data_IF_433654039349
#
_entry.id   IF_433654039349
#
_cell.length_a   1.000
_cell.length_b   1.000
_cell.length_c   1.000
_cell.angle_alpha   90.00
_cell.angle_beta   90.00
_cell.angle_gamma   90.00
#
_symmetry.space_group_name_H-M   'P 1'
#
loop_
_entity.id
_entity.type
_entity.pdbx_description
1 polymer ?
#
# COMPACT_ATOMS: atom_id res chain seq x y z
N UNK A 1 5.34 8.15 14.41
CA UNK A 1 4.69 9.30 14.63
C UNK A 1 4.93 9.80 13.28
N UNK A 2 4.83 11.23 12.69
CA UNK A 2 5.25 12.23 12.11
C UNK A 2 6.84 12.78 12.28
N UNK A 3 6.26 13.29 13.22
CA UNK A 3 7.43 14.38 14.38
C UNK A 3 8.73 12.77 14.66
N UNK A 4 8.75 11.31 14.99
CA UNK A 4 9.83 11.02 14.95
C UNK A 4 10.47 10.68 13.88
N UNK A 5 9.29 10.55 12.89
CA UNK A 5 10.53 10.22 11.07
C UNK A 5 10.95 11.38 11.15
N UNK A 6 10.44 12.45 11.07
CA UNK A 6 11.21 13.99 10.97
C UNK A 6 12.71 13.56 11.41
N UNK A 7 12.54 13.58 12.76
CA UNK A 7 13.78 13.43 13.46
C UNK A 7 15.20 12.30 12.98
N UNK A 8 14.58 11.33 12.54
CA UNK A 8 15.36 10.42 11.95
C UNK A 8 16.27 10.75 10.45
N UNK A 9 15.80 11.84 10.02
CA UNK A 9 16.00 12.27 8.72
C UNK A 9 16.19 11.14 7.24
N UNK A 10 15.55 10.85 7.23
CA UNK A 10 15.17 9.96 6.04
C UNK A 10 15.23 10.20 4.68
N UNK A 11 15.78 9.47 3.72
CA UNK A 11 16.26 9.77 2.48
C UNK A 11 14.97 9.54 1.47
N UNK A 12 14.32 9.10 2.04
CA UNK A 12 12.74 8.05 1.40
C UNK A 12 11.91 7.64 2.45
N UNK A 13 10.63 8.29 2.33
CA UNK A 13 9.65 7.34 3.16
C UNK A 13 8.55 6.57 2.03
N UNK A 14 8.06 4.95 2.54
CA UNK A 14 7.10 3.97 2.21
C UNK A 14 6.67 4.73 3.24
N UNK A 15 5.00 5.00 2.54
CA UNK A 15 3.33 5.14 3.38
C UNK A 15 2.57 3.50 2.46
N UNK A 16 2.67 2.79 3.20
CA UNK A 16 2.38 1.33 3.30
C UNK A 16 0.42 1.59 3.69
N UNK A 17 -0.08 2.20 2.88
CA UNK A 17 -1.88 2.16 2.61
C UNK A 17 -2.59 3.22 3.91
N UNK A 18 -3.62 3.14 3.67
CA UNK A 18 -4.91 3.65 4.85
C UNK A 18 -3.50 5.27 4.90
N UNK A 19 -4.05 6.13 3.98
CA UNK A 19 -3.11 7.64 4.56
C UNK A 19 -4.28 8.47 5.45
N UNK A 20 -5.14 8.60 4.84
CA UNK A 20 -6.29 9.93 5.42
C UNK A 20 -7.14 9.70 6.97
N UNK A 21 -7.73 8.26 6.46
CA UNK A 21 -8.92 7.57 7.14
C UNK A 21 -10.12 8.55 7.00
N UNK A 22 -10.05 9.55 5.84
CA UNK A 22 -11.61 10.36 5.22
C UNK A 22 -13.09 8.99 5.24
N UNK A 23 -12.39 8.08 5.29
CA UNK A 23 -14.22 7.55 4.98
C UNK A 23 -13.93 6.59 6.66
N UNK A 24 -13.50 7.77 8.20
CA UNK A 24 -13.75 7.54 9.40
C UNK A 24 -14.78 8.56 9.70
N UNK A 25 -15.44 9.46 8.75
CA UNK A 25 -16.28 10.48 9.13
C UNK A 25 -17.39 10.11 7.82
N UNK A 26 -18.83 10.84 8.04
CA UNK A 26 -19.67 10.99 7.15
C UNK A 26 -19.13 12.55 6.48
N UNK A 27 -20.23 12.93 5.62
CA UNK A 27 -19.93 13.71 4.43
C UNK A 27 -20.27 14.86 5.19
N UNK A 28 -21.07 15.17 6.20
CA UNK A 28 -21.05 16.11 7.18
C UNK A 28 -19.85 16.71 7.95
N UNK A 29 -18.85 15.91 7.54
CA UNK A 29 -18.08 16.24 8.97
C UNK A 29 -17.93 15.22 10.16
N UNK A 30 -18.98 14.59 10.87
CA UNK A 30 -19.04 13.72 11.80
C UNK A 30 -17.89 12.66 11.77
N UNK A 31 -17.03 12.25 12.60
CA UNK A 31 -16.17 11.39 12.91
C UNK A 31 -16.56 10.11 13.77
N UNK A 32 -15.76 8.83 13.56
CA UNK A 32 -16.19 7.67 14.69
C UNK A 32 -14.63 7.02 14.26
N UNK A 33 -14.14 6.86 15.74
CA UNK A 33 -12.32 5.52 15.55
C UNK A 33 -13.01 4.32 14.74
N UNK A 34 -14.55 3.96 14.48
CA UNK A 34 -15.00 2.68 13.62
C UNK A 34 -16.26 3.03 13.12
N UNK A 35 -16.28 3.16 11.73
CA UNK A 35 -17.28 3.66 11.07
C UNK A 35 -18.35 2.77 11.07
N UNK A 36 -17.81 0.87 10.71
CA UNK A 36 -19.38 0.31 10.76
C UNK A 36 -19.71 0.12 12.31
N UNK A 37 -19.12 0.48 13.30
CA UNK A 37 -19.82 0.30 14.60
C UNK A 37 -20.71 1.56 14.84
N UNK A 38 -20.69 2.53 13.96
CA UNK A 38 -21.53 4.00 14.24
C UNK A 38 -22.58 4.58 13.01
N UNK A 39 -21.94 3.68 12.21
CA UNK A 39 -22.54 4.12 10.85
C UNK A 39 -22.67 3.19 9.90
N UNK A 40 -23.44 2.45 10.15
CA UNK A 40 -23.65 1.02 9.71
C UNK A 40 -25.04 1.42 8.86
N UNK A 41 -25.84 2.22 9.48
CA UNK A 41 -26.90 2.30 8.56
C UNK A 41 -26.95 3.38 7.44
N UNK A 42 -25.80 4.48 7.11
CA UNK A 42 -25.66 4.81 5.87
C UNK A 42 -26.16 4.33 4.80
N UNK A 43 -26.43 4.63 3.43
CA UNK A 43 -26.67 4.45 2.19
C UNK A 43 -25.36 4.00 1.53
N UNK A 44 -24.05 4.48 1.97
CA UNK A 44 -23.10 3.94 1.65
C UNK A 44 -21.93 4.10 2.70
N UNK A 45 -20.77 3.55 2.48
CA UNK A 45 -19.66 3.84 3.13
C UNK A 45 -19.09 5.76 3.10
N UNK A 46 -19.43 6.49 3.42
CA UNK A 46 -19.35 8.11 3.03
C UNK A 46 -17.83 8.40 3.60
N UNK A 47 -17.39 9.30 3.41
CA UNK A 47 -15.79 10.16 3.48
C UNK A 47 -16.22 11.93 3.73
N UNK A 48 -15.22 12.08 4.09
CA UNK A 48 -14.76 13.84 4.58
C UNK A 48 -14.12 14.15 3.93
N UNK A 49 -14.04 14.11 2.53
CA UNK A 49 -12.67 14.74 1.76
C UNK A 49 -11.72 15.40 2.04
N UNK A 50 -11.92 17.09 2.67
CA UNK A 50 -11.43 17.45 3.35
C UNK A 50 -10.06 17.07 4.27
N UNK A 51 -10.65 15.79 4.69
CA UNK A 51 -9.25 15.41 5.16
C UNK A 51 -8.14 14.73 4.94
N UNK A 52 -8.42 14.96 3.34
CA UNK A 52 -6.88 14.38 2.49
C UNK A 52 -6.25 15.66 2.75
N UNK A 53 -6.80 17.26 2.44
CA UNK A 53 -6.59 18.12 2.31
C UNK A 53 -5.65 18.33 4.03
N UNK A 54 -6.17 18.11 5.40
CA UNK A 54 -5.46 18.44 6.11
C UNK A 54 -4.19 17.74 6.24
N UNK A 55 -4.61 16.38 5.93
CA UNK A 55 -3.31 15.17 6.21
C UNK A 55 -2.06 15.57 4.89
N UNK A 56 -1.87 16.58 4.04
CA UNK A 56 -1.08 17.00 2.85
C UNK A 56 -0.66 18.19 3.77
N UNK A 57 -1.70 18.76 4.20
CA UNK A 57 -1.09 20.62 5.23
C UNK A 57 0.01 20.17 6.38
N UNK A 58 -0.13 18.88 6.90
CA UNK A 58 0.11 18.67 7.82
C UNK A 58 1.43 18.05 7.79
N UNK A 59 1.53 17.06 6.59
CA UNK A 59 2.70 16.47 6.25
C UNK A 59 3.63 17.26 5.21
N UNK A 60 3.41 18.16 4.72
CA UNK A 60 4.11 19.27 3.70
C UNK A 60 5.43 19.42 4.03
N UNK A 61 5.78 19.63 5.63
CA UNK A 61 7.25 19.74 6.08
C UNK A 61 7.98 18.56 5.34
N UNK A 62 7.54 17.69 5.88
CA UNK A 62 8.40 16.22 5.50
C UNK A 62 8.28 15.86 3.65
N UNK A 63 6.78 15.58 3.26
CA UNK A 63 6.97 15.54 1.64
C UNK A 63 7.34 16.58 0.86
N UNK A 64 7.33 18.06 1.20
CA UNK A 64 8.13 19.04 -0.10
C UNK A 64 9.72 18.41 0.01
N UNK A 65 10.26 18.18 0.91
CA UNK A 65 11.39 17.64 1.15
C UNK A 65 12.64 16.22 0.89
N UNK A 66 11.30 15.18 1.05
CA UNK A 66 11.81 13.84 0.75
C UNK A 66 10.55 13.03 0.27
N UNK A 67 11.46 12.54 -0.67
CA UNK A 67 10.58 11.52 -1.87
C UNK A 67 9.59 10.63 -0.61
N UNK A 68 8.19 10.57 -1.22
CA UNK A 68 7.29 10.04 -0.15
C UNK A 68 6.54 9.13 -1.52
N UNK A 69 6.64 7.55 -1.38
CA UNK A 69 6.37 6.57 -2.34
C UNK A 69 5.26 5.92 -1.11
N UNK A 70 3.72 5.81 -2.29
CA UNK A 70 2.44 5.53 -1.71
C UNK A 70 1.95 4.07 -2.23
N UNK A 71 1.50 2.87 -1.44
CA UNK A 71 0.61 2.16 -2.24
C UNK A 71 -0.96 2.46 -1.57
N UNK A 72 -1.54 2.08 -2.04
CA UNK A 72 -2.85 1.73 -1.75
C UNK A 72 -3.26 0.63 -0.64
N UNK A 73 -4.34 1.40 0.64
CA UNK A 73 -4.74 0.42 1.44
C UNK A 73 -6.36 0.56 1.09
N UNK A 74 -6.95 -0.38 2.14
CA UNK A 74 -8.32 -0.55 1.94
C UNK A 74 -9.26 1.16 2.44
N UNK A 75 -8.84 1.67 3.24
CA UNK A 75 -8.88 3.07 3.35
C UNK A 75 -9.13 4.33 2.32
N UNK A 76 -8.32 3.93 1.12
CA UNK A 76 -8.88 4.44 -0.02
C UNK A 76 -9.75 4.10 -0.85
N UNK A 77 -10.53 3.02 -0.57
CA UNK A 77 -11.39 2.65 -1.88
C UNK A 77 -12.73 3.56 -1.96
N UNK A 78 -12.53 4.42 -0.61
CA UNK A 78 -13.64 6.01 -1.11
C UNK A 78 -14.74 5.73 -1.96
N UNK A 79 -15.43 4.35 -1.82
CA UNK A 79 -16.47 4.08 -3.07
C UNK A 79 -17.65 5.32 -3.10
N UNK A 80 -17.98 5.64 -4.29
CA UNK A 80 -18.61 6.70 -5.24
C UNK A 80 -19.41 7.08 -6.15
N UNK A 81 -20.37 8.31 -6.40
CA UNK A 81 -21.03 7.70 -7.45
C UNK A 81 -20.21 7.31 -8.98
N UNK A 82 -21.26 6.21 -9.32
CA UNK A 82 -20.44 5.61 -10.63
C UNK A 82 -19.61 4.69 -10.57
N UNK A 83 -19.78 4.09 -9.35
CA UNK A 83 -18.86 2.72 -8.94
C UNK A 83 -17.40 3.00 -8.99
N UNK A 84 -17.11 4.33 -8.64
CA UNK A 84 -15.58 5.06 -8.52
C UNK A 84 -15.04 4.92 -7.50
N UNK A 85 -14.18 4.80 -7.39
CA UNK A 85 -12.88 4.13 -6.19
C UNK A 85 -11.75 4.58 -6.41
N UNK A 86 -11.08 5.03 -5.49
CA UNK A 86 -9.38 5.28 -5.47
C UNK A 86 -9.41 7.17 -6.13
N UNK A 87 -10.68 7.30 -6.29
CA UNK A 87 -10.36 8.68 -6.82
C UNK A 87 -9.60 10.03 -5.73
N UNK A 88 -9.35 9.75 -4.81
CA UNK A 88 -8.24 10.91 -3.95
C UNK A 88 -7.44 10.10 -3.92
N UNK A 89 -6.81 9.22 -4.08
CA UNK A 89 -5.43 8.17 -4.11
C UNK A 89 -5.15 8.57 -5.23
N UNK A 90 -5.61 8.35 -6.39
CA UNK A 90 -4.98 8.21 -7.83
C UNK A 90 -4.62 9.73 -8.77
N UNK A 91 -5.26 10.54 -7.97
CA UNK A 91 -5.49 11.97 -7.91
C UNK A 91 -4.33 13.03 -7.29
N UNK A 92 -3.82 12.40 -6.27
CA UNK A 92 -3.12 13.62 -4.98
C UNK A 92 -1.64 12.94 -4.78
N UNK A 93 -1.53 11.87 -5.43
CA UNK A 93 0.16 10.79 -5.73
C UNK A 93 0.56 11.20 -7.05
N UNK A 94 1.79 11.32 -6.80
CA UNK A 94 2.58 11.00 -8.35
C UNK A 94 3.37 9.07 -7.99
N UNK A 95 3.30 8.62 -9.11
CA UNK A 95 3.22 7.33 -9.08
C UNK A 95 4.44 6.82 -10.79
N UNK A 96 5.71 6.52 -9.87
CA UNK A 96 6.47 6.13 -11.53
C UNK A 96 5.93 4.87 -12.42
N UNK A 97 4.62 4.70 -12.30
CA UNK A 97 4.16 3.90 -13.13
C UNK A 97 4.04 3.49 -14.23
N UNK A 98 4.43 4.72 -15.56
CA UNK A 98 4.71 4.65 -16.55
C UNK A 98 5.92 3.90 -17.02
N UNK A 99 7.02 4.59 -16.17
CA UNK A 99 8.51 4.48 -15.59
C UNK A 99 8.99 2.68 -15.74
N UNK A 100 7.90 2.56 -14.56
CA UNK A 100 7.77 1.00 -14.28
C UNK A 100 7.34 -0.40 -15.12
N UNK A 101 6.42 0.87 -16.20
CA UNK A 101 5.97 -0.12 -17.83
C UNK A 101 4.52 -0.80 -17.37
N UNK A 102 3.94 0.14 -15.87
CA UNK A 102 2.38 -0.30 -16.57
C UNK A 102 1.63 0.99 -16.35
N UNK A 103 0.24 0.64 -16.29
CA UNK A 103 -0.80 1.79 -16.88
C UNK A 103 -1.62 2.36 -15.51
N UNK A 104 -1.32 1.33 -14.78
CA UNK A 104 -2.16 1.77 -13.34
C UNK A 104 -1.45 2.21 -12.38
N UNK A 105 -2.16 2.96 -11.22
CA UNK A 105 -1.65 3.96 -10.38
C UNK A 105 -1.40 3.18 -9.31
N UNK A 106 -1.63 1.62 -9.01
CA UNK A 106 -2.00 0.79 -7.82
C UNK A 106 -0.58 -0.29 -7.66
N UNK A 107 0.09 -0.32 -8.36
CA UNK A 107 1.27 -1.23 -8.32
C UNK A 107 2.48 -0.68 -9.34
N UNK A 108 3.75 -0.44 -8.60
CA UNK A 108 4.99 0.00 -9.37
C UNK A 108 5.89 -0.45 -8.80
N UNK A 109 6.90 -0.39 -9.94
CA UNK A 109 8.69 -0.56 -9.20
C UNK A 109 9.22 1.05 -9.07
N UNK A 110 10.36 0.83 -8.66
CA UNK A 110 11.73 1.96 -8.80
C UNK A 110 13.01 1.28 -7.91
N UNK A 111 13.80 1.93 -8.40
CA UNK A 111 15.56 1.75 -7.67
C UNK A 111 15.30 3.27 -7.15
N UNK A 112 16.07 2.50 -5.57
CA UNK A 112 17.02 3.22 -4.85
C UNK A 112 18.09 3.56 -4.54
N UNK A 113 19.10 3.87 -5.23
CA UNK A 113 20.87 3.26 -4.97
C UNK A 113 20.68 1.33 -5.33
N UNK A 114 21.22 0.74 -4.60
CA UNK A 114 21.29 -0.74 -4.60
C UNK A 114 19.90 -1.77 -4.46
N UNK A 115 18.81 -0.86 -4.42
CA UNK A 115 17.92 -1.69 -4.04
C UNK A 115 16.65 -1.26 -5.05
N UNK A 116 16.05 -2.33 -5.31
CA UNK A 116 14.80 -2.66 -6.34
C UNK A 116 13.68 -2.86 -5.36
N UNK A 117 12.45 -1.44 -4.97
CA UNK A 117 11.75 -1.71 -4.80
C UNK A 117 10.28 -1.96 -5.43
N UNK A 118 9.25 -3.30 -5.02
CA UNK A 118 8.22 -3.31 -6.06
C UNK A 118 6.85 -2.97 -5.15
N UNK A 119 6.19 -2.37 -5.45
CA UNK A 119 4.96 -2.07 -4.64
C UNK A 119 3.49 -2.80 -5.44
N UNK A 120 2.85 -3.30 -4.79
CA UNK A 120 1.75 -3.79 -4.75
C UNK A 120 0.57 -3.73 -4.56
N UNK A 121 -0.44 -3.67 -5.67
CA UNK A 121 -1.77 -3.23 -5.31
C UNK A 121 -2.84 -4.62 -4.59
N UNK A 122 -3.10 -4.46 -3.21
CA UNK A 122 -4.03 -5.98 -2.97
C UNK A 122 -5.36 -5.59 -2.59
N UNK A 123 -5.82 -4.45 -3.13
CA UNK A 123 -7.16 -4.27 -3.57
C UNK A 123 -7.72 -3.92 -4.66
N UNK A 124 -7.24 -4.64 -5.84
CA UNK A 124 -7.34 -4.46 -7.48
C UNK A 124 -6.83 -6.26 -7.60
N UNK A 125 -6.79 -6.54 -8.68
CA UNK A 125 -6.95 -7.73 -9.13
C UNK A 125 -5.17 -8.17 -9.28
N UNK A 126 -5.76 -8.92 -8.54
CA UNK A 126 -3.66 -9.90 -8.42
C UNK A 126 -3.78 -11.19 -8.90
N UNK A 127 -4.99 -11.75 -9.35
CA UNK A 127 -5.08 -13.27 -9.55
C UNK A 127 -3.81 -13.28 -10.87
N UNK A 128 -3.29 -15.06 -10.86
CA UNK A 128 -1.96 -15.25 -11.35
C UNK A 128 -2.53 -14.65 -13.29
N UNK A 129 -3.39 -14.80 -13.63
CA UNK A 129 -4.11 -14.23 -14.79
C UNK A 129 -3.90 -12.84 -15.07
N UNK A 130 -4.32 -12.28 -13.99
CA UNK A 130 -4.69 -10.70 -13.99
C UNK A 130 -3.00 -10.02 -14.35
N UNK A 131 -3.53 -8.48 -15.16
CA UNK A 131 -2.83 -7.80 -15.73
C UNK A 131 -1.65 -7.62 -14.33
N UNK A 132 -1.70 -7.40 -13.17
CA UNK A 132 -0.90 -7.17 -12.17
C UNK A 132 0.44 -8.22 -11.76
N UNK A 133 -0.01 -9.50 -11.76
CA UNK A 133 0.86 -10.81 -11.64
C UNK A 133 1.46 -10.59 -13.02
N UNK A 134 1.00 -10.40 -14.11
CA UNK A 134 1.48 -10.62 -15.45
C UNK A 134 2.73 -9.23 -15.68
N UNK A 135 2.46 -8.07 -15.10
CA UNK A 135 3.54 -7.05 -14.94
C UNK A 135 5.09 -7.09 -13.68
N UNK A 136 3.87 -8.28 -12.64
CA UNK A 136 5.19 -8.46 -11.85
C UNK A 136 6.26 -9.30 -12.55
N UNK A 137 5.72 -10.37 -12.94
CA UNK A 137 6.78 -11.60 -13.51
C UNK A 137 7.29 -10.81 -14.60
N UNK A 138 6.95 -9.96 -15.13
CA UNK A 138 8.23 -8.80 -16.19
C UNK A 138 9.08 -7.62 -15.60
N UNK A 139 8.56 -7.25 -14.64
CA UNK A 139 9.70 -6.01 -13.90
C UNK A 139 10.49 -7.48 -12.85
N UNK A 140 9.94 -8.49 -12.13
CA UNK A 140 11.48 -9.35 -12.07
C UNK A 140 11.77 -10.11 -12.93
N UNK A 141 11.76 -10.24 -13.77
CA UNK A 141 12.65 -10.87 -14.91
C UNK A 141 13.60 -9.56 -15.28
N UNK A 142 13.49 -8.23 -15.17
CA UNK A 142 14.58 -7.22 -15.24
C UNK A 142 15.45 -7.04 -14.34
N UNK A 143 14.77 -7.44 -13.13
CA UNK A 143 15.42 -7.45 -11.54
C UNK A 143 16.99 -8.13 -11.98
N UNK A 144 17.99 -7.24 -11.95
CA UNK A 144 18.94 -7.90 -11.83
C UNK A 144 19.90 -7.35 -10.16
N UNK A 145 20.13 -8.49 -9.65
CA UNK A 145 20.81 -8.43 -8.23
C UNK A 145 22.57 -8.30 -8.15
N UNK A 146 22.99 -7.89 -9.60
CA UNK A 146 24.25 -7.25 -9.41
C UNK A 146 24.24 -6.15 -9.28
N UNK A 147 23.38 -5.34 -9.67
CA UNK A 147 22.90 -3.64 -10.31
C UNK A 147 22.06 -3.76 -8.91
N UNK A 148 21.23 -4.13 -8.20
CA UNK A 148 20.53 -3.85 -7.28
C UNK A 148 20.56 -4.93 -6.51
N UNK A 149 21.78 -5.23 -5.26
CA UNK A 149 21.40 -6.48 -4.75
C UNK A 149 20.09 -6.82 -3.30
N UNK A 150 19.43 -6.06 -3.33
CA UNK A 150 18.02 -5.73 -2.41
C UNK A 150 17.22 -5.49 -2.88
N UNK A 151 16.03 -6.85 -2.91
CA UNK A 151 14.86 -6.90 -3.45
C UNK A 151 13.64 -6.61 -2.38
N UNK A 152 12.78 -5.26 -2.43
CA UNK A 152 12.09 -5.23 -1.29
C UNK A 152 11.02 -5.27 -2.00
N UNK A 153 10.07 -5.94 -0.97
CA UNK A 153 8.31 -5.69 -1.66
C UNK A 153 7.63 -5.42 -0.57
N UNK A 154 6.57 -4.50 -1.10
CA UNK A 154 5.33 -3.80 0.35
C UNK A 154 4.20 -3.79 -0.86
N UNK A 155 2.99 -3.93 -0.09
CA UNK A 155 1.97 -3.82 0.07
C UNK A 155 1.03 -3.90 1.28
N UNK A 156 -0.51 -3.80 1.34
CA UNK A 156 -1.09 -3.02 2.26
C UNK A 156 -1.35 -4.33 3.31
N UNK A 157 -2.26 -5.28 3.05
CA UNK A 157 -2.74 -6.60 4.03
C UNK A 157 -1.86 -7.60 4.51
N UNK A 158 -0.75 -7.35 5.73
CA UNK A 158 -0.05 -8.61 5.91
C UNK A 158 0.35 -10.00 5.82
N UNK A 159 0.72 -10.70 5.31
CA UNK A 159 0.61 -12.52 4.86
C UNK A 159 0.31 -13.33 6.33
N UNK A 160 1.40 -12.84 7.29
CA UNK A 160 1.73 -13.44 8.13
C UNK A 160 1.85 -12.90 9.26
N UNK A 161 0.73 -11.56 9.99
CA UNK A 161 0.48 -11.54 11.02
C UNK A 161 0.02 -12.80 11.72
N UNK A 162 0.06 -12.69 13.31
CA UNK A 162 -0.46 -13.16 14.67
C UNK A 162 -1.28 -13.14 15.02
N UNK A 163 -1.86 -11.46 15.15
CA UNK A 163 -3.01 -10.87 15.34
C UNK A 163 -4.49 -11.37 15.27
N UNK A 164 -5.48 -11.03 15.55
CA UNK A 164 -7.02 -11.45 15.54
C UNK A 164 -7.38 -10.58 14.75
N UNK A 165 -7.09 -9.33 14.64
CA UNK A 165 -7.21 -8.38 13.48
C UNK A 165 -6.63 -8.73 12.67
N UNK A 166 -7.68 -8.60 11.54
CA UNK A 166 -7.20 -9.03 9.70
C UNK A 166 -5.84 -10.31 9.83
N UNK A 167 -6.58 -11.27 10.55
CA UNK A 167 -5.74 -12.90 10.79
C UNK A 167 -6.23 -13.47 9.49
N UNK A 168 -4.74 -13.62 8.18
CA UNK A 168 -4.72 -14.25 7.37
C UNK A 168 -6.33 -13.83 6.24
N UNK A 169 -6.88 -12.66 6.10
CA UNK A 169 -7.60 -12.06 5.35
C UNK A 169 -6.71 -11.79 3.70
N UNK A 170 -5.17 -11.35 4.18
CA UNK A 170 -5.19 -11.98 2.71
C UNK A 170 -4.52 -13.15 2.46
N UNK A 171 -4.69 -14.64 2.63
CA UNK A 171 -4.33 -15.20 1.98
C UNK A 171 -3.94 -16.06 0.73
N UNK A 172 -5.45 -15.43 -0.34
CA UNK A 172 -5.75 -15.27 -1.48
C UNK A 172 -4.70 -14.62 -2.09
N UNK A 173 -4.15 -13.33 -1.95
CA UNK A 173 -2.89 -12.46 -2.30
C UNK A 173 -1.36 -13.82 -2.51
N UNK A 174 -1.79 -13.98 -0.80
CA UNK A 174 -0.10 -14.72 -0.62
C UNK A 174 -0.24 -15.97 -1.19
N UNK A 175 -1.76 -17.32 -1.69
CA UNK A 175 -1.25 -18.12 -2.15
C UNK A 175 -0.97 -17.63 -3.93
N UNK A 176 -1.76 -16.65 -4.65
CA UNK A 176 -1.40 -16.16 -5.77
C UNK A 176 0.22 -15.65 -5.86
N UNK A 177 0.61 -15.30 -5.11
CA UNK A 177 2.16 -14.11 -5.40
C UNK A 177 3.70 -14.97 -4.50
N UNK A 178 3.25 -15.33 -3.36
CA UNK A 178 4.59 -16.00 -2.47
C UNK A 178 5.12 -16.75 -3.33
N UNK A 179 5.04 -17.66 -3.91
CA UNK A 179 5.99 -18.60 -5.04
C UNK A 179 6.68 -17.59 -5.51
N UNK A 180 6.10 -16.31 -6.36
CA UNK A 180 6.87 -15.80 -7.44
C UNK A 180 7.92 -15.12 -6.86
N UNK A 181 7.53 -14.60 -5.87
CA UNK A 181 8.12 -13.51 -4.82
C UNK A 181 9.47 -13.88 -4.36
N UNK A 182 9.34 -15.30 -3.83
CA UNK A 182 10.17 -16.61 -3.19
C UNK A 182 11.65 -16.83 -4.37
N UNK A 183 10.91 -17.02 -5.62
CA UNK A 183 11.81 -17.68 -6.49
C UNK A 183 12.80 -16.26 -7.01
N UNK A 184 12.15 -15.24 -6.62
CA UNK A 184 12.97 -13.84 -7.09
C UNK A 184 14.45 -13.68 -6.20
N UNK A 185 13.98 -14.11 -4.40
CA UNK A 185 14.89 -14.20 -3.52
C UNK A 185 14.34 -13.16 -2.68
N UNK A 186 13.12 -12.65 -2.69
CA UNK A 186 12.67 -11.24 -1.74
C UNK A 186 13.38 -11.08 -0.43
N UNK A 187 13.86 -10.18 -0.44
CA UNK A 187 14.80 -9.67 0.69
C UNK A 187 13.19 -9.81 1.97
N UNK A 188 13.18 -8.31 1.93
CA UNK A 188 12.24 -7.88 2.88
C UNK A 188 10.80 -7.58 2.11
N UNK A 189 10.19 -7.92 3.23
CA UNK A 189 7.95 -7.29 2.85
C UNK A 189 7.85 -6.67 3.88
N UNK A 190 7.32 -5.16 3.47
CA UNK A 190 7.10 -4.17 4.63
C UNK A 190 5.20 -3.95 4.43
N UNK A 191 4.69 -4.20 5.29
CA UNK A 191 3.16 -4.32 5.09
C UNK A 191 2.60 -3.11 6.39
N UNK A 192 1.18 -2.77 6.02
CA UNK A 192 0.02 -2.03 6.74
C UNK A 192 -0.84 -2.85 7.74
N UNK A 193 -1.62 -1.87 7.69
CA UNK A 193 -3.39 -2.95 7.85
C UNK A 193 -3.58 -3.35 9.62
N UNK A 194 -2.47 -4.09 10.03
CA UNK A 194 -2.85 -4.26 11.42
C UNK A 194 -2.15 -3.44 12.48
N UNK A 195 -2.79 -3.22 13.28
CA UNK A 195 -2.52 -1.74 14.10
C UNK A 195 -1.82 -2.05 15.17
N UNK A 196 -0.89 -2.70 14.81
CA UNK A 196 0.47 -3.30 15.82
C UNK A 196 1.58 -3.07 14.46
N UNK A 197 2.61 -3.67 15.81
CA UNK A 197 3.92 -3.82 15.26
C UNK A 197 4.36 -5.37 15.46
N UNK A 198 4.83 -5.91 14.33
CA UNK A 198 5.31 -7.25 14.18
C UNK A 198 6.37 -7.62 12.87
N UNK A 199 7.65 -8.61 13.46
CA UNK A 199 8.31 -8.83 12.74
C UNK A 199 8.66 -10.18 12.52
N UNK A 200 8.62 -11.38 11.69
CA UNK A 200 8.21 -12.60 11.32
C UNK A 200 9.95 -12.72 11.04
N UNK A 201 10.65 -14.09 11.58
CA UNK A 201 11.35 -14.62 11.33
C UNK A 201 11.26 -14.59 9.81
N UNK A 202 12.53 -15.23 8.39
CA UNK A 202 12.38 -16.16 7.75
C UNK A 202 11.07 -16.75 7.49
N UNK A 203 10.65 -17.12 6.25
CA UNK A 203 9.25 -17.75 6.41
C UNK A 203 8.84 -17.56 4.96
N UNK A 204 8.75 -18.59 4.74
CA UNK A 204 7.95 -19.18 3.06
C UNK A 204 7.46 -20.67 3.29
N UNK A 205 5.72 -20.46 2.82
CA UNK A 205 5.09 -21.91 2.99
C UNK A 205 5.78 -22.72 1.88
N UNK A 206 6.31 -23.51 2.14
CA UNK A 206 6.01 -24.81 1.26
C UNK A 206 5.15 -25.85 1.49
N UNK A 207 4.36 -25.92 0.08
CA UNK A 207 3.25 -27.17 -0.15
C UNK A 207 4.04 -28.25 0.09
#
# INVERSE_FOLDING_TARGET
TISHLVQNSPDLVLLVGDVSYANLYLTNGTGSDCYSCNFSNTPIHETYQPRWDYWGRFTENLTSTVPLMVVEGNHELELQAGNKTFEAYSSRFAFPYVESGTTWKFYYSFNAGGIHFVMLGAYIDFDRSGEQYEWLKMDLAKFNRSVTPWLVVTWYPPWYSTYTAHYKEAEYMKVAMEELLYSYGTDIVFNGHVHAYERSNRVYTTN
#
